data_IF_624622221329
#
_entry.id   IF_624622221329
#
_cell.length_a   1.000
_cell.length_b   1.000
_cell.length_c   1.000
_cell.angle_alpha   90.00
_cell.angle_beta   90.00
_cell.angle_gamma   90.00
#
_symmetry.space_group_name_H-M   'P 1'
#
loop_
_entity.id
_entity.type
_entity.pdbx_description
1 polymer ?
#
# COMPACT_ATOMS: atom_id res chain seq x y z
N UNK A 1 -13.46 0.93 -1.81
CA UNK A 1 -12.24 -0.49 -2.22
C UNK A 1 -11.19 0.58 -1.29
N UNK A 2 -10.31 -0.53 -0.81
CA UNK A 2 -8.99 -0.24 0.08
C UNK A 2 -8.01 -0.16 -0.69
N UNK A 3 -7.59 -0.80 -2.30
CA UNK A 3 -6.37 -0.68 -3.15
C UNK A 3 -6.49 -1.35 -3.92
N UNK A 4 -5.97 -0.99 -4.96
CA UNK A 4 -6.30 -1.41 -6.54
C UNK A 4 -5.94 -2.52 -7.03
N UNK A 5 -5.16 -3.62 -6.06
CA UNK A 5 -5.25 -4.79 -5.99
C UNK A 5 -6.86 -5.56 -6.04
N UNK A 6 -7.17 -4.81 -5.89
CA UNK A 6 -9.22 -5.37 -5.67
C UNK A 6 -9.30 -5.76 -6.89
N UNK A 7 -9.40 -4.73 -7.88
CA UNK A 7 -9.77 -4.15 -8.76
C UNK A 7 -10.08 -5.23 -10.24
N UNK A 8 -8.91 -6.23 -9.91
CA UNK A 8 -8.82 -7.44 -11.04
C UNK A 8 -10.10 -8.31 -10.18
N UNK A 9 -10.67 -8.68 -9.73
CA UNK A 9 -11.65 -9.57 -8.55
C UNK A 9 -12.83 -8.74 -9.19
N UNK A 10 -12.74 -7.25 -9.79
CA UNK A 10 -14.68 -7.08 -9.85
C UNK A 10 -14.55 -7.27 -11.76
N UNK A 11 -16.18 -7.76 -11.31
CA UNK A 11 -16.32 -8.31 -12.78
C UNK A 11 -16.96 -6.72 -13.86
N UNK A 12 -16.01 -6.67 -14.92
CA UNK A 12 -16.31 -5.81 -16.23
C UNK A 12 -17.48 -5.13 -16.41
N UNK A 13 -18.74 -5.78 -16.07
CA UNK A 13 -20.12 -5.25 -16.21
C UNK A 13 -20.31 -4.23 -15.09
N UNK A 14 -19.36 -4.12 -13.92
CA UNK A 14 -19.62 -3.12 -13.25
C UNK A 14 -18.89 -1.67 -13.37
N UNK A 15 -18.22 -1.48 -14.44
CA UNK A 15 -17.51 -0.19 -14.93
C UNK A 15 -18.74 1.14 -14.87
N UNK A 16 -19.77 0.50 -14.75
CA UNK A 16 -20.96 1.76 -14.78
C UNK A 16 -21.48 2.15 -12.82
N UNK A 17 -21.33 1.12 -12.48
CA UNK A 17 -21.55 1.50 -11.22
C UNK A 17 -20.79 2.35 -10.26
N UNK A 18 -21.15 3.10 -9.26
CA UNK A 18 -20.30 3.86 -8.11
C UNK A 18 -19.19 3.30 -7.66
N UNK A 19 -17.79 3.73 -8.00
CA UNK A 19 -16.70 3.29 -7.30
C UNK A 19 -15.85 4.32 -6.31
N UNK A 20 -16.21 3.86 -4.85
CA UNK A 20 -15.27 4.33 -3.77
C UNK A 20 -13.92 4.32 -3.32
N UNK A 21 -12.85 4.89 -3.50
CA UNK A 21 -11.43 4.50 -3.34
C UNK A 21 -10.97 5.39 -2.13
N UNK A 22 -9.90 4.51 -1.31
CA UNK A 22 -9.05 5.19 0.08
C UNK A 22 -8.60 6.61 -0.82
N UNK A 23 -7.44 6.22 -1.89
CA UNK A 23 -6.77 7.35 -2.36
C UNK A 23 -6.50 7.20 -3.51
N UNK A 24 -6.67 8.91 -4.46
CA UNK A 24 -6.20 8.71 -5.48
C UNK A 24 -5.53 8.12 -6.59
N UNK A 25 -4.38 7.71 -5.89
CA UNK A 25 -3.57 6.27 -7.23
C UNK A 25 -4.87 5.05 -7.29
N UNK A 26 -5.30 4.89 -5.88
CA UNK A 26 -6.79 3.38 -6.35
C UNK A 26 -7.56 4.38 -7.41
N UNK A 27 -8.20 4.91 -7.26
CA UNK A 27 -8.81 6.11 -7.78
C UNK A 27 -8.77 5.86 -9.71
N UNK A 28 -7.48 6.77 -9.53
CA UNK A 28 -6.75 6.23 -10.78
C UNK A 28 -6.74 5.25 -11.81
N UNK A 29 -6.41 4.40 -11.11
CA UNK A 29 -6.22 2.80 -11.47
C UNK A 29 -7.88 2.46 -11.80
N UNK A 30 -8.57 2.69 -10.81
CA UNK A 30 -10.07 2.46 -11.56
C UNK A 30 -10.30 2.88 -12.71
N UNK A 31 -10.41 4.36 -12.44
CA UNK A 31 -10.82 5.16 -14.02
C UNK A 31 -9.95 4.29 -15.24
N UNK A 32 -8.80 4.07 -14.82
CA UNK A 32 -8.19 2.98 -16.00
C UNK A 32 -8.54 1.53 -16.35
N UNK A 33 -8.94 1.40 -15.01
CA UNK A 33 -9.48 0.19 -15.87
C UNK A 33 -11.47 0.22 -16.22
N UNK A 34 -11.86 1.19 -16.45
CA UNK A 34 -12.95 1.77 -16.87
C UNK A 34 -14.43 1.77 -16.19
N UNK A 35 -13.92 2.03 -15.13
CA UNK A 35 -14.74 2.77 -14.46
C UNK A 35 -14.98 3.92 -14.24
N UNK A 36 -16.49 4.46 -14.53
CA UNK A 36 -17.21 5.87 -15.11
C UNK A 36 -17.35 7.02 -13.53
N UNK A 37 -18.01 6.06 -12.76
CA UNK A 37 -17.92 7.00 -11.91
C UNK A 37 -16.97 6.34 -10.33
N UNK A 38 -16.34 6.97 -10.44
CA UNK A 38 -15.04 6.82 -9.59
C UNK A 38 -14.79 8.11 -8.40
N UNK A 39 -15.03 7.91 -7.23
CA UNK A 39 -14.91 8.77 -6.37
C UNK A 39 -13.75 8.49 -5.32
N UNK A 40 -12.74 9.27 -4.59
CA UNK A 40 -11.86 9.19 -3.65
C UNK A 40 -11.90 10.16 -1.98
N UNK A 41 -11.34 9.28 -1.23
CA UNK A 41 -11.46 10.54 -0.08
C UNK A 41 -9.87 10.88 -0.09
N UNK A 42 -8.96 10.48 -0.68
CA UNK A 42 -7.56 10.89 -0.82
C UNK A 42 -6.78 11.25 0.76
N UNK A 43 -7.38 10.28 1.29
CA UNK A 43 -6.67 10.28 2.82
C UNK A 43 -6.92 8.58 3.09
N UNK A 44 -7.79 8.41 4.49
CA UNK A 44 -7.96 6.69 4.64
C UNK A 44 -9.11 6.76 4.86
N UNK A 45 -9.48 5.27 5.50
CA UNK A 45 -10.50 4.60 5.70
C UNK A 45 -12.30 5.01 6.14
N UNK A 46 -11.52 6.09 7.35
CA UNK A 46 -12.05 7.71 7.63
C UNK A 46 -12.67 8.28 7.02
N UNK A 47 -12.47 8.73 6.10
CA UNK A 47 -12.36 10.07 5.19
C UNK A 47 -13.20 8.96 4.00
N UNK A 48 -12.86 7.92 4.06
CA UNK A 48 -14.01 6.92 2.76
C UNK A 48 -14.89 6.86 3.22
N UNK A 49 -15.29 6.52 4.95
CA UNK A 49 -16.72 6.36 5.09
C UNK A 49 -17.20 7.44 5.24
N UNK A 50 -16.35 8.59 5.79
CA UNK A 50 -17.38 10.29 5.34
C UNK A 50 -17.81 10.48 4.00
N UNK A 51 -17.43 10.32 3.00
CA UNK A 51 -17.01 10.43 2.08
C UNK A 51 -18.76 9.65 1.41
N UNK A 52 -18.54 8.55 1.73
CA UNK A 52 -19.88 7.38 1.84
C UNK A 52 -21.37 7.96 1.89
N UNK A 53 -20.98 8.33 3.66
CA UNK A 53 -22.27 8.75 4.55
C UNK A 53 -22.84 10.35 3.37
N UNK A 54 -21.65 10.55 3.14
CA UNK A 54 -22.45 12.33 2.92
C UNK A 54 -22.80 11.90 1.34
N UNK A 55 -22.61 10.80 0.21
CA UNK A 55 -23.46 11.08 -1.36
C UNK A 55 -24.38 9.75 -0.97
N UNK A 56 -24.03 9.04 -0.23
CA UNK A 56 -25.28 7.74 -0.57
C UNK A 56 -25.98 7.85 0.35
N UNK A 57 -27.63 7.43 0.62
CA UNK A 57 -28.24 7.10 1.74
C UNK A 57 -28.01 5.38 2.12
N UNK A 58 -28.72 4.45 2.57
CA UNK A 58 -28.41 3.56 3.47
C UNK A 58 -29.65 2.34 2.50
N UNK A 59 -30.65 3.50 2.13
CA UNK A 59 -31.92 2.92 1.62
C UNK A 59 -31.63 2.64 -0.48
N UNK A 60 -30.40 3.52 -0.41
CA UNK A 60 -30.06 3.19 -1.92
C UNK A 60 -29.32 1.76 -2.03
N UNK A 61 -29.37 0.62 -1.59
CA UNK A 61 -28.87 -0.49 -1.30
C UNK A 61 -27.70 -0.90 -0.99
N UNK A 62 -26.90 -2.06 -1.07
CA UNK A 62 -26.06 -2.64 0.11
C UNK A 62 -24.76 -2.10 -0.51
N UNK A 63 -23.50 -1.98 -0.16
CA UNK A 63 -22.20 -1.45 -0.09
C UNK A 63 -21.55 -3.04 -0.15
N UNK A 64 -20.63 -2.94 -1.72
CA UNK A 64 -19.64 -4.01 -1.57
C UNK A 64 -18.50 -3.68 -1.15
N UNK A 65 -17.94 -3.95 0.15
CA UNK A 65 -16.58 -3.56 0.54
C UNK A 65 -14.91 -4.77 -0.14
N UNK A 66 -14.98 -4.88 -0.72
CA UNK A 66 -13.47 -4.90 -1.28
C UNK A 66 -12.05 -4.83 -0.85
N UNK A 67 -11.36 -5.62 -0.42
CA UNK A 67 -9.94 -5.46 0.45
C UNK A 67 -9.17 -6.82 0.53
N UNK A 68 -8.03 -6.25 0.93
CA UNK A 68 -7.38 -7.74 0.93
C UNK A 68 -7.61 -7.98 2.80
N UNK A 69 -6.71 -9.42 2.66
CA UNK A 69 -6.56 -9.80 3.86
C UNK A 69 -6.48 -9.01 5.29
N UNK A 70 -7.12 -9.16 6.14
CA UNK A 70 -6.56 -8.51 7.50
C UNK A 70 -7.12 -6.51 7.40
N UNK A 71 -7.84 -6.55 5.87
CA UNK A 71 -7.96 -4.94 5.71
C UNK A 71 -9.15 -4.87 5.66
N UNK A 72 -9.90 -3.72 5.44
CA UNK A 72 -11.34 -2.79 5.75
C UNK A 72 -12.52 -3.44 7.09
N UNK A 73 -11.92 -3.96 8.05
CA UNK A 73 -12.76 -4.37 9.02
C UNK A 73 -13.13 -2.94 9.75
N UNK A 74 -12.10 -2.31 9.97
CA UNK A 74 -12.53 -0.92 10.61
C UNK A 74 -13.43 0.31 9.66
N UNK A 75 -13.45 -0.04 8.67
CA UNK A 75 -14.52 0.61 7.46
C UNK A 75 -15.57 0.23 7.29
N UNK A 76 -15.76 -1.30 7.37
CA UNK A 76 -16.93 -1.78 7.48
C UNK A 76 -17.78 -1.50 8.67
N UNK A 77 -17.46 -1.73 9.97
CA UNK A 77 -17.53 -1.32 10.87
C UNK A 77 -18.39 -0.26 10.98
N UNK A 78 -17.63 1.09 10.58
CA UNK A 78 -17.88 2.78 10.27
C UNK A 78 -19.08 2.71 9.28
N UNK A 79 -19.23 2.16 8.55
CA UNK A 79 -20.21 2.09 7.59
C UNK A 79 -21.91 1.48 8.09
N UNK A 80 -21.52 -0.17 8.68
CA UNK A 80 -23.02 -0.50 9.40
C UNK A 80 -23.30 0.55 10.40
N UNK A 81 -22.30 0.56 11.58
CA UNK A 81 -22.93 2.28 12.19
C UNK A 81 -23.92 3.29 11.26
N UNK A 82 -23.29 3.64 10.50
CA UNK A 82 -23.76 4.93 9.75
C UNK A 82 -25.19 3.86 8.96
N UNK A 83 -25.57 2.91 9.10
CA UNK A 83 -26.98 2.22 8.70
C UNK A 83 -26.66 1.39 7.29
N UNK A 84 -25.68 1.05 6.84
CA UNK A 84 -25.39 0.57 5.51
C UNK A 84 -25.53 -0.64 5.52
N UNK A 85 -25.86 -1.34 4.89
CA UNK A 85 -25.81 -2.86 4.86
C UNK A 85 -24.26 -3.00 3.72
N UNK A 86 -23.31 -3.72 4.49
CA UNK A 86 -22.21 -4.23 4.21
C UNK A 86 -21.48 -5.65 3.78
N UNK A 87 -21.52 -6.09 2.75
CA UNK A 87 -20.54 -6.75 2.62
C UNK A 87 -19.58 -7.04 1.83
N UNK A 88 -18.45 -7.71 3.13
CA UNK A 88 -17.04 -7.17 2.93
C UNK A 88 -16.79 -8.44 2.15
N UNK A 89 -15.97 -8.30 1.34
CA UNK A 89 -14.82 -9.73 0.55
C UNK A 89 -13.70 -9.22 0.35
N UNK A 90 -13.05 -10.33 0.93
CA UNK A 90 -11.04 -10.20 0.98
C UNK A 90 -11.00 -10.98 -0.41
N UNK A 91 -10.59 -10.28 -1.21
CA UNK A 91 -10.35 -10.69 -2.77
C UNK A 91 -8.89 -10.90 -3.39
N UNK A 92 -8.10 -10.01 -2.27
CA UNK A 92 -6.60 -10.73 -2.12
C UNK A 92 -5.84 -10.78 -0.68
N UNK A 93 -4.62 -11.49 -1.14
CA UNK A 93 -3.68 -11.63 0.16
C UNK A 93 -2.29 -10.85 -0.42
N UNK A 94 -1.83 -10.16 0.76
CA UNK A 94 -0.26 -9.90 0.44
C UNK A 94 0.12 -10.95 1.28
N UNK A 95 0.85 -12.12 0.99
CA UNK A 95 2.02 -12.88 1.08
C UNK A 95 3.21 -12.25 1.25
N UNK A 96 4.06 -12.41 1.96
CA UNK A 96 5.58 -12.37 2.13
C UNK A 96 6.72 -12.72 1.25
N UNK A 97 7.32 -12.25 0.32
CA UNK A 97 8.14 -12.98 -0.29
C UNK A 97 8.98 -14.12 0.45
N UNK A 98 9.20 -15.02 -0.06
CA UNK A 98 9.82 -15.87 1.08
C UNK A 98 11.08 -16.26 1.01
N UNK A 99 11.96 -15.41 -0.51
CA UNK A 99 13.33 -15.20 -0.38
C UNK A 99 13.43 -14.01 -1.30
N UNK A 100 14.64 -12.71 -1.15
CA UNK A 100 14.88 -12.10 -2.27
C UNK A 100 15.17 -12.18 -3.61
N UNK A 101 14.47 -11.72 -4.30
CA UNK A 101 14.58 -12.00 -5.26
C UNK A 101 16.18 -12.45 -6.25
N UNK A 102 16.64 -13.13 -7.35
CA UNK A 102 18.12 -13.49 -7.54
C UNK A 102 18.63 -12.16 -8.32
N UNK A 103 17.47 -11.54 -9.25
CA UNK A 103 18.20 -10.15 -9.37
C UNK A 103 18.64 -9.35 -7.85
N UNK A 104 17.72 -9.20 -7.31
CA UNK A 104 18.05 -8.16 -5.89
C UNK A 104 19.05 -8.29 -5.14
N UNK A 105 19.71 -10.01 -5.23
CA UNK A 105 20.71 -10.89 -4.11
C UNK A 105 22.21 -10.24 -5.21
N UNK A 106 21.91 -10.55 -6.28
CA UNK A 106 23.09 -10.77 -7.44
C UNK A 106 23.37 -9.25 -7.08
N UNK A 107 22.40 -7.67 -7.08
CA UNK A 107 23.14 -6.97 -7.18
C UNK A 107 23.88 -6.23 -5.90
N UNK A 108 23.23 -6.69 -4.69
CA UNK A 108 23.74 -6.65 -3.81
C UNK A 108 24.89 -7.03 -3.39
N UNK A 109 25.23 -8.61 -4.03
CA UNK A 109 26.84 -8.89 -3.84
C UNK A 109 27.76 -8.07 -4.82
N UNK A 110 27.11 -7.49 -5.38
CA UNK A 110 28.20 -7.04 -6.62
C UNK A 110 28.17 -5.27 -6.45
N UNK A 111 27.35 -5.42 -4.88
CA UNK A 111 28.12 -3.54 -4.83
C UNK A 111 27.42 -2.05 -5.79
N UNK A 112 26.35 -3.14 -6.25
CA UNK A 112 25.52 -2.52 -7.57
C UNK A 112 24.11 -1.61 -7.10
N UNK A 113 24.05 -1.34 -5.80
CA UNK A 113 22.75 -0.83 -5.46
C UNK A 113 23.30 0.25 -4.19
N UNK A 114 23.52 1.31 -4.64
CA UNK A 114 23.74 2.94 -3.86
C UNK A 114 22.17 3.09 -3.00
N UNK A 115 21.28 2.91 -3.60
CA UNK A 115 19.98 3.37 -2.66
C UNK A 115 18.70 1.86 -3.01
N UNK A 116 18.32 2.14 -1.33
CA UNK A 116 17.14 1.30 -1.14
C UNK A 116 16.23 2.09 -0.73
N UNK A 117 15.26 1.71 -1.46
CA UNK A 117 13.79 2.60 -1.19
C UNK A 117 12.48 1.49 -0.33
N UNK A 118 12.04 2.15 1.00
CA UNK A 118 10.99 1.27 1.82
C UNK A 118 10.08 1.99 1.90
N UNK A 119 8.58 2.03 0.90
CA UNK A 119 7.55 2.68 0.75
C UNK A 119 6.45 2.32 1.94
N UNK A 120 6.84 1.53 3.15
CA UNK A 120 6.26 0.82 4.16
C UNK A 120 7.41 0.02 5.37
N UNK A 121 6.78 0.37 6.18
CA UNK A 121 6.89 -0.69 7.66
C UNK A 121 6.94 -1.83 7.44
N UNK A 122 6.51 -2.85 6.53
CA UNK A 122 6.29 -3.58 6.37
C UNK A 122 6.99 -4.25 5.33
N UNK A 123 6.99 -4.01 4.73
CA UNK A 123 8.00 -3.99 3.45
C UNK A 123 9.37 -3.82 3.77
N UNK A 124 9.95 -3.09 4.65
CA UNK A 124 10.90 -2.60 5.74
C UNK A 124 11.55 -3.79 6.72
N UNK A 125 10.56 -4.40 7.30
CA UNK A 125 10.45 -5.58 8.42
C UNK A 125 10.74 -6.56 7.34
N UNK A 126 10.03 -7.11 6.31
CA UNK A 126 9.98 -8.16 5.52
C UNK A 126 12.02 -8.72 4.58
N UNK A 127 12.08 -7.23 4.44
CA UNK A 127 13.17 -6.99 4.13
C UNK A 127 14.73 -7.55 5.23
N UNK A 128 14.25 -6.89 6.27
CA UNK A 128 15.00 -6.70 7.72
C UNK A 128 15.44 -9.05 7.66
N UNK A 129 14.55 -9.39 7.82
CA UNK A 129 14.45 -11.07 7.78
C UNK A 129 15.21 -11.88 6.81
N UNK A 130 14.34 -11.41 5.13
CA UNK A 130 14.96 -11.57 3.83
C UNK A 130 16.72 -11.52 4.32
N UNK A 131 17.11 -10.33 4.27
CA UNK A 131 18.62 -10.24 4.12
C UNK A 131 19.61 -11.12 4.96
N UNK A 132 18.94 -11.16 6.18
CA UNK A 132 19.68 -11.90 7.49
C UNK A 132 19.83 -13.40 7.08
N UNK A 133 18.48 -13.81 6.84
CA UNK A 133 18.26 -15.60 6.40
C UNK A 133 19.24 -15.83 5.15
N UNK A 134 19.35 -14.49 4.42
CA UNK A 134 20.08 -14.73 3.17
C UNK A 134 21.62 -14.51 3.44
N UNK A 135 22.29 -14.27 4.87
CA UNK A 135 23.75 -14.11 4.95
C UNK A 135 24.17 -12.63 4.24
N UNK A 136 22.72 -11.42 3.40
CA UNK A 136 23.60 -10.75 3.01
C UNK A 136 23.74 -9.16 3.63
N UNK A 137 23.44 -9.40 5.42
CA UNK A 137 23.97 -8.35 5.95
C UNK A 137 24.87 -7.21 5.39
N UNK A 138 26.14 -7.86 5.72
CA UNK A 138 27.29 -7.00 4.85
C UNK A 138 27.89 -6.65 3.96
N UNK A 139 26.81 -6.70 3.19
CA UNK A 139 26.56 -6.41 1.66
C UNK A 139 25.69 -4.79 2.08
N UNK A 140 25.66 -4.16 3.44
CA UNK A 140 24.56 -2.97 3.12
C UNK A 140 25.07 -1.56 3.54
N UNK A 141 26.47 -1.84 4.54
CA UNK A 141 26.89 -1.04 4.99
C UNK A 141 27.56 0.68 3.64
N UNK A 142 27.56 0.09 2.32
CA UNK A 142 27.23 1.11 1.65
C UNK A 142 26.05 1.76 0.96
N UNK A 143 25.24 1.11 1.23
CA UNK A 143 23.62 1.92 0.82
C UNK A 143 23.09 2.41 1.89
N UNK A 144 22.62 3.44 1.22
CA UNK A 144 21.49 4.07 1.74
C UNK A 144 20.26 3.83 2.07
N UNK A 145 19.40 3.48 2.83
CA UNK A 145 18.21 2.98 2.72
C UNK A 145 17.25 4.80 2.70
N UNK A 146 16.60 4.65 1.83
CA UNK A 146 15.05 5.99 1.82
C UNK A 146 13.64 5.32 2.40
N UNK A 147 13.48 5.81 3.46
CA UNK A 147 12.08 5.59 3.95
C UNK A 147 10.72 6.45 3.78
N UNK A 148 9.86 6.47 4.01
CA UNK A 148 8.59 7.41 3.81
C UNK A 148 7.77 7.46 4.66
N UNK A 149 8.39 7.24 5.98
CA UNK A 149 8.25 7.58 7.44
C UNK A 149 8.91 6.67 8.45
N UNK A 150 9.01 7.85 9.58
CA UNK A 150 9.67 6.88 10.80
C UNK A 150 9.60 5.65 11.05
N UNK A 151 7.74 5.12 11.26
CA UNK A 151 7.96 3.39 11.38
C UNK A 151 8.77 2.75 10.60
N UNK A 152 8.86 3.28 8.95
CA UNK A 152 9.89 2.27 8.08
C UNK A 152 10.96 2.61 8.74
N UNK A 153 11.81 3.48 8.97
CA UNK A 153 13.23 3.78 9.62
C UNK A 153 13.33 2.84 10.63
N UNK A 154 12.62 2.60 12.01
CA UNK A 154 12.88 2.14 12.91
C UNK A 154 12.58 0.47 12.71
N UNK A 155 12.12 0.34 11.70
CA UNK A 155 12.47 -1.36 11.67
C UNK A 155 13.77 -1.45 10.73
N UNK A 156 14.32 -0.62 10.14
CA UNK A 156 16.01 -0.99 9.38
C UNK A 156 16.97 -0.44 10.28
N UNK A 157 16.62 0.31 11.48
CA UNK A 157 17.73 0.62 12.45
C UNK A 157 18.51 -0.51 12.90
N UNK A 158 18.27 -1.61 13.10
CA UNK A 158 19.20 -3.17 13.09
C UNK A 158 20.00 -3.44 12.44
N UNK A 159 20.30 -3.06 11.39
CA UNK A 159 21.43 -3.41 9.82
C UNK A 159 22.11 -2.45 9.80
N UNK A 160 23.37 -2.15 9.30
CA UNK A 160 24.50 -1.60 9.23
C UNK A 160 24.81 -0.71 7.92
N UNK A 161 23.10 -0.26 7.18
CA UNK A 161 23.12 0.63 6.55
C UNK A 161 24.33 1.76 6.69
N UNK A 162 24.85 2.85 5.23
CA UNK A 162 25.42 4.09 5.56
C UNK A 162 24.61 4.81 6.01
N UNK A 163 23.26 5.08 5.75
CA UNK A 163 22.56 5.92 6.42
C UNK A 163 21.30 5.58 5.99
N UNK A 164 19.67 6.16 7.36
CA UNK A 164 18.57 6.05 6.61
C UNK A 164 18.43 7.30 6.32
N UNK A 165 17.47 7.99 5.50
CA UNK A 165 17.00 9.15 5.46
C UNK A 165 15.47 8.81 5.43
N UNK A 166 14.58 9.61 6.12
CA UNK A 166 13.02 9.23 5.67
C UNK A 166 13.25 10.54 4.87
N UNK A 167 11.81 10.40 4.02
CA UNK A 167 11.39 11.16 2.74
C UNK A 167 10.62 12.30 4.25
N UNK A 168 10.48 13.57 3.46
CA UNK A 168 9.84 15.15 4.03
C UNK A 168 8.07 14.71 4.49
N UNK A 169 7.83 14.18 2.92
CA UNK A 169 6.33 13.84 3.32
C UNK A 169 6.22 11.92 2.85
N UNK A 170 5.34 11.47 3.19
CA UNK A 170 4.48 10.34 3.20
C UNK A 170 3.89 9.90 1.83
N UNK A 171 4.52 10.47 0.69
CA UNK A 171 4.53 10.60 -0.64
C UNK A 171 5.66 10.14 -1.77
N UNK A 172 5.16 9.35 -2.96
CA UNK A 172 6.26 8.80 -4.04
C UNK A 172 7.20 10.03 -4.36
N UNK A 173 6.22 11.23 -4.63
CA UNK A 173 7.12 12.06 -4.89
C UNK A 173 8.42 12.92 -4.43
N UNK A 174 8.13 12.79 -2.54
CA UNK A 174 8.94 13.23 -1.88
C UNK A 174 10.09 11.75 -1.75
N UNK A 175 9.82 10.76 -1.44
CA UNK A 175 10.83 9.40 -1.90
C UNK A 175 11.68 9.84 -3.05
N UNK A 176 11.00 9.52 -3.92
CA UNK A 176 12.15 9.88 -5.48
C UNK A 176 12.70 11.26 -5.07
N UNK A 177 12.39 12.30 -4.65
CA UNK A 177 13.25 13.24 -4.37
C UNK A 177 14.43 13.02 -3.60
N UNK A 178 14.24 11.89 -2.60
CA UNK A 178 15.39 11.64 -1.76
C UNK A 178 16.66 11.39 -2.66
N UNK A 179 16.25 10.91 -3.82
CA UNK A 179 17.15 10.27 -5.02
C UNK A 179 18.12 11.04 -5.42
N UNK A 180 19.82 10.63 -4.94
CA UNK A 180 20.65 11.47 -5.24
C UNK A 180 21.17 11.08 -6.80
N UNK A 181 21.32 11.80 -7.56
CA UNK A 181 22.40 11.79 -8.84
C UNK A 181 23.18 11.02 -9.28
#
# INVERSE_FOLDING_TARGET
MTSANALAALPDDWHGRKLFAVGGATAARARAAGFRDVRDADADGEALAALVTRTLRPADGALLLVSGRGQGQLLASRLRAAKFTVHRRVVYAASRAPALAEAARAALVAGQVAQALFFSAATAGAFVVLVRRAGLVKYLGQIEAITIGQTARMALEALPWRAIRVAAHPTQDAMLACLTK
#
